data_IF_113576654628
#
_entry.id   IF_113576654628
#
_cell.length_a   1.000
_cell.length_b   1.000
_cell.length_c   1.000
_cell.angle_alpha   90.00
_cell.angle_beta   90.00
_cell.angle_gamma   90.00
#
_symmetry.space_group_name_H-M   'P 1'
#
loop_
_entity.id
_entity.type
_entity.pdbx_description
1 polymer ?
#
# COMPACT_ATOMS: atom_id res chain seq x y z
N UNK A 1 1.57 16.80 -23.73
CA UNK A 1 1.45 17.32 -22.45
C UNK A 1 1.22 16.73 -21.20
N UNK A 2 1.81 15.81 -20.64
CA UNK A 2 1.12 15.15 -19.48
C UNK A 2 0.10 15.99 -18.53
N UNK A 3 -0.50 15.56 -18.36
CA UNK A 3 -1.87 16.01 -17.76
C UNK A 3 -1.93 16.15 -16.32
N UNK A 4 -1.33 16.58 -15.44
CA UNK A 4 -1.39 15.89 -13.48
C UNK A 4 -2.52 15.29 -13.67
N UNK A 5 -2.52 14.13 -12.94
CA UNK A 5 -3.98 13.49 -12.41
C UNK A 5 -5.03 12.94 -13.43
N UNK A 6 -4.18 12.98 -14.64
CA UNK A 6 -5.53 11.93 -15.44
C UNK A 6 -4.91 10.32 -15.36
N UNK A 7 -5.56 9.66 -15.69
CA UNK A 7 -5.57 8.45 -15.64
C UNK A 7 -4.16 7.77 -16.86
N UNK A 8 -3.27 6.83 -15.94
CA UNK A 8 -2.25 6.61 -17.28
C UNK A 8 -2.37 4.95 -17.04
N UNK A 9 -1.97 3.95 -17.28
CA UNK A 9 -1.58 3.00 -17.59
C UNK A 9 -0.34 2.61 -17.96
N UNK A 10 0.86 3.71 -18.32
CA UNK A 10 1.80 3.40 -18.47
C UNK A 10 2.77 4.72 -18.43
N UNK A 11 3.85 4.53 -18.39
CA UNK A 11 4.72 5.67 -18.72
C UNK A 11 4.69 6.28 -20.07
N UNK A 12 4.48 5.56 -20.92
CA UNK A 12 4.21 6.69 -22.37
C UNK A 12 2.80 7.30 -22.27
N UNK A 13 2.10 7.33 -21.39
CA UNK A 13 1.12 7.75 -21.55
C UNK A 13 1.21 9.86 -21.03
N UNK A 14 2.52 9.56 -20.44
CA UNK A 14 3.23 10.75 -19.46
C UNK A 14 4.14 11.03 -20.70
N UNK A 15 3.80 11.71 -21.13
CA UNK A 15 4.76 12.64 -22.60
C UNK A 15 5.33 13.97 -21.41
N UNK A 16 6.12 13.83 -21.26
CA UNK A 16 7.35 14.14 -19.84
C UNK A 16 7.30 14.13 -18.87
N UNK A 17 6.41 12.85 -17.90
CA UNK A 17 5.91 12.96 -16.51
C UNK A 17 6.05 11.44 -16.33
N UNK A 18 5.69 10.71 -15.52
CA UNK A 18 5.58 9.83 -14.61
C UNK A 18 4.16 8.73 -14.18
N UNK A 19 4.31 7.47 -14.45
CA UNK A 19 2.80 7.09 -13.86
C UNK A 19 3.17 6.22 -12.86
N UNK A 20 3.10 6.82 -11.27
CA UNK A 20 3.22 6.43 -10.14
C UNK A 20 2.57 4.96 -9.71
N UNK A 21 3.02 3.92 -9.53
CA UNK A 21 2.29 2.70 -8.95
C UNK A 21 3.16 1.74 -9.23
N UNK A 22 3.20 0.88 -7.93
CA UNK A 22 4.10 -0.18 -8.23
C UNK A 22 3.70 -1.59 -9.03
N UNK A 23 2.69 -1.60 -9.89
CA UNK A 23 1.67 -2.39 -10.97
C UNK A 23 0.88 -2.04 -12.09
N UNK A 24 1.12 -0.92 -12.23
CA UNK A 24 1.43 0.01 -12.98
C UNK A 24 1.06 -0.51 -14.81
N UNK A 25 -0.30 -0.75 -14.93
CA UNK A 25 -0.17 -1.84 -16.75
C UNK A 25 -0.26 -2.83 -16.18
N UNK A 26 -0.25 -3.35 -15.46
CA UNK A 26 -1.19 -4.80 -15.28
C UNK A 26 -2.13 -4.93 -14.68
N UNK A 27 -2.40 -6.56 -14.76
CA UNK A 27 -3.88 -7.06 -14.05
C UNK A 27 -4.39 -7.42 -13.16
N UNK A 28 -4.58 -6.09 -12.37
CA UNK A 28 -5.44 -6.28 -10.37
C UNK A 28 -6.11 -7.16 -10.03
N UNK A 29 -5.97 -8.61 -10.20
CA UNK A 29 -6.96 -9.43 -9.52
C UNK A 29 -6.95 -9.35 -8.13
N UNK A 30 -6.97 -8.39 -7.17
CA UNK A 30 -7.30 -7.59 -6.01
C UNK A 30 -8.26 -7.25 -6.27
N UNK A 31 -8.81 -6.50 -7.43
CA UNK A 31 -10.11 -5.39 -7.60
C UNK A 31 -11.35 -6.89 -7.68
N UNK A 32 -11.04 -7.96 -7.74
CA UNK A 32 -12.47 -8.33 -7.18
C UNK A 32 -12.20 -9.46 -5.90
N UNK A 33 -13.49 -8.71 -4.96
CA UNK A 33 -13.48 -9.36 -3.59
C UNK A 33 -14.57 -9.87 -3.28
N UNK A 34 -14.13 -11.03 -3.19
CA UNK A 34 -15.10 -12.40 -2.87
C UNK A 34 -16.46 -12.24 -1.77
N UNK A 35 -17.26 -12.26 -2.25
CA UNK A 35 -18.63 -11.37 -1.17
C UNK A 35 -19.00 -10.70 -1.20
N UNK A 36 -18.21 -9.60 -1.96
CA UNK A 36 -19.01 -8.49 -2.16
C UNK A 36 -20.20 -8.20 -2.82
N UNK A 37 -21.25 -7.27 -2.73
CA UNK A 37 -22.29 -7.46 -3.55
C UNK A 37 -22.33 -7.03 -4.74
N UNK A 38 -22.80 -7.42 -5.42
CA UNK A 38 -23.08 -7.22 -6.88
C UNK A 38 -24.68 -7.35 -7.68
N UNK A 39 -24.23 -6.45 -8.77
CA UNK A 39 -25.40 -6.52 -9.81
C UNK A 39 -24.53 -7.05 -10.79
N UNK A 40 -23.80 -6.81 -11.17
CA UNK A 40 -23.16 -7.34 -12.47
C UNK A 40 -21.24 -7.29 -12.15
N UNK A 41 -20.92 -7.67 -13.49
CA UNK A 41 -19.30 -7.97 -12.94
C UNK A 41 -18.41 -7.21 -12.83
N UNK A 42 -18.84 -5.78 -13.16
CA UNK A 42 -18.51 -4.31 -12.67
C UNK A 42 -18.34 -4.14 -11.47
N UNK A 43 -19.31 -4.37 -10.57
CA UNK A 43 -19.11 -4.45 -9.20
C UNK A 43 -17.75 -5.53 -8.70
N UNK A 44 -17.79 -6.61 -9.18
CA UNK A 44 -16.41 -7.50 -8.69
C UNK A 44 -14.93 -7.11 -9.58
N UNK A 45 -14.70 -6.01 -9.46
CA UNK A 45 -14.01 -5.31 -10.08
C UNK A 45 -13.76 -5.41 -11.78
N UNK A 46 -14.81 -5.59 -12.14
CA UNK A 46 -15.08 -6.01 -13.91
C UNK A 46 -14.70 -7.68 -14.40
N UNK A 47 -14.33 -8.33 -13.45
CA UNK A 47 -14.10 -9.75 -13.89
C UNK A 47 -14.89 -10.69 -14.38
N UNK A 48 -15.10 -10.53 -15.46
CA UNK A 48 -16.04 -11.90 -16.49
C UNK A 48 -16.13 -12.87 -15.65
N UNK A 49 -17.93 -12.62 -15.21
CA UNK A 49 -18.40 -14.07 -14.64
C UNK A 49 -18.65 -14.35 -13.17
N UNK A 50 -17.85 -13.50 -12.54
CA UNK A 50 -17.52 -13.31 -11.17
C UNK A 50 -18.37 -12.49 -10.56
N UNK A 51 -19.99 -12.20 -10.94
CA UNK A 51 -21.10 -11.80 -10.49
C UNK A 51 -22.10 -12.66 -9.89
N UNK A 52 -22.10 -13.52 -8.73
CA UNK A 52 -23.13 -14.50 -9.27
C UNK A 52 -24.20 -14.02 -8.83
N UNK A 53 -24.87 -14.25 -10.16
CA UNK A 53 -26.36 -14.18 -10.19
C UNK A 53 -27.30 -14.76 -9.37
N UNK A 54 -27.14 -15.93 -9.10
CA UNK A 54 -27.83 -16.19 -7.52
C UNK A 54 -27.92 -15.59 -5.78
N UNK A 55 -26.49 -15.48 -6.08
CA UNK A 55 -25.83 -15.04 -4.86
C UNK A 55 -26.34 -13.67 -4.21
N UNK A 56 -26.25 -12.91 -5.55
CA UNK A 56 -26.06 -11.12 -5.40
C UNK A 56 -24.49 -10.98 -5.09
N UNK A 57 -23.67 -11.73 -5.25
CA UNK A 57 -22.21 -11.54 -4.40
C UNK A 57 -20.94 -12.10 -5.88
N UNK A 58 -19.99 -11.28 -5.11
CA UNK A 58 -18.60 -11.50 -5.92
C UNK A 58 -18.27 -13.16 -5.51
N UNK A 59 -17.84 -14.24 -7.03
CA UNK A 59 -17.20 -14.97 -6.28
C UNK A 59 -16.05 -15.51 -7.87
N UNK A 60 -15.01 -14.69 -6.98
CA UNK A 60 -13.92 -14.40 -7.78
C UNK A 60 -13.14 -15.50 -8.17
N UNK A 61 -13.07 -16.64 -8.07
CA UNK A 61 -12.80 -18.13 -8.64
C UNK A 61 -13.91 -18.59 -9.62
N UNK A 62 -14.86 -18.26 -9.59
CA UNK A 62 -15.79 -18.40 -10.87
C UNK A 62 -15.45 -17.44 -11.92
N UNK A 63 -15.04 -16.08 -11.61
CA UNK A 63 -14.55 -15.18 -12.83
C UNK A 63 -13.13 -16.04 -13.10
N UNK A 64 -12.34 -16.03 -12.50
CA UNK A 64 -10.89 -16.37 -13.17
C UNK A 64 -11.02 -18.02 -13.70
N UNK A 65 -12.04 -19.22 -13.43
CA UNK A 65 -12.40 -20.19 -14.20
C UNK A 65 -13.05 -20.01 -15.53
N UNK A 66 -14.13 -18.69 -15.58
CA UNK A 66 -14.40 -18.26 -16.83
C UNK A 66 -13.21 -17.60 -17.59
N UNK A 67 -12.20 -16.88 -17.10
CA UNK A 67 -11.00 -16.73 -17.80
C UNK A 67 -9.91 -17.65 -18.21
N UNK A 68 -10.47 -19.25 -18.01
CA UNK A 68 -9.50 -19.91 -18.11
C UNK A 68 -8.71 -20.39 -17.33
N UNK A 69 -8.66 -20.35 -16.18
CA UNK A 69 -7.68 -20.56 -15.27
C UNK A 69 -8.23 -21.57 -14.74
N UNK A 70 -7.89 -22.45 -14.11
CA UNK A 70 -8.52 -24.12 -13.15
C UNK A 70 -8.81 -23.76 -11.63
N UNK A 71 -7.85 -23.03 -11.36
CA UNK A 71 -7.42 -22.10 -10.00
C UNK A 71 -6.72 -20.98 -9.59
N UNK A 72 -7.45 -20.16 -9.14
CA UNK A 72 -7.02 -18.94 -8.02
C UNK A 72 -5.58 -18.50 -8.54
N UNK A 73 -4.88 -19.95 -7.88
CA UNK A 73 -2.98 -19.61 -7.69
C UNK A 73 -2.42 -19.46 -9.69
N UNK A 74 -3.05 -19.85 -10.40
CA UNK A 74 -2.86 -20.22 -11.97
C UNK A 74 -2.79 -18.91 -12.44
N UNK A 75 -4.06 -18.09 -11.83
CA UNK A 75 -4.09 -16.55 -12.49
C UNK A 75 -2.96 -15.89 -11.85
N UNK A 76 -2.99 -16.25 -10.18
CA UNK A 76 -1.62 -15.46 -9.32
C UNK A 76 -0.45 -15.10 -10.28
N UNK A 77 0.04 -16.41 -10.71
CA UNK A 77 1.09 -17.03 -11.56
C UNK A 77 1.30 -16.67 -12.70
N UNK A 78 -0.17 -16.23 -13.95
CA UNK A 78 0.33 -15.90 -14.99
C UNK A 78 -0.53 -14.54 -15.63
N UNK A 79 -1.47 -13.74 -14.83
CA UNK A 79 -2.13 -12.79 -14.83
C UNK A 79 -2.18 -11.72 -13.87
N UNK A 80 -2.22 -11.93 -12.57
CA UNK A 80 -2.15 -10.79 -11.56
C UNK A 80 -0.54 -10.40 -11.11
N UNK A 81 -0.78 -9.07 -11.51
CA UNK A 81 0.15 -8.23 -10.99
C UNK A 81 1.37 -8.28 -12.13
N UNK A 82 0.97 -9.18 -12.71
CA UNK A 82 1.99 -9.94 -14.19
C UNK A 82 1.97 -9.65 -15.78
N UNK A 83 0.70 -9.67 -16.19
CA UNK A 83 0.56 -9.52 -17.34
C UNK A 83 0.15 -8.36 -17.58
N UNK A 84 0.82 -7.89 -18.53
CA UNK A 84 0.92 -6.15 -18.78
C UNK A 84 -0.66 -6.28 -19.33
N UNK A 85 -0.91 -4.54 -19.47
CA UNK A 85 -2.65 -4.69 -20.33
C UNK A 85 -2.39 -2.87 -20.48
N UNK A 86 -3.12 -2.21 -21.40
CA UNK A 86 -3.08 -0.99 -21.04
C UNK A 86 -4.69 -0.55 -21.21
N UNK A 87 -5.13 0.76 -21.33
CA UNK A 87 -6.51 1.02 -21.47
C UNK A 87 -7.50 0.80 -22.64
N UNK A 88 -6.88 0.50 -23.76
CA UNK A 88 -7.26 -0.03 -25.00
C UNK A 88 -7.30 -2.09 -25.42
N UNK A 89 -6.64 -2.24 -24.15
CA UNK A 89 -6.51 -3.97 -24.56
C UNK A 89 -6.99 -5.01 -23.08
N UNK A 90 -7.09 -4.06 -22.22
CA UNK A 90 -7.54 -4.63 -20.55
C UNK A 90 -8.90 -5.42 -20.56
N UNK A 91 -9.85 -5.36 -21.41
CA UNK A 91 -10.97 -6.34 -21.56
C UNK A 91 -10.32 -7.46 -22.28
N UNK A 92 -9.78 -7.62 -22.59
CA UNK A 92 -8.98 -8.84 -23.77
C UNK A 92 -7.78 -9.29 -22.57
N UNK A 93 -6.97 -8.68 -22.22
CA UNK A 93 -5.72 -9.23 -21.65
C UNK A 93 -6.27 -10.12 -20.46
N UNK A 94 -7.05 -8.73 -19.48
CA UNK A 94 -7.39 -8.95 -17.81
C UNK A 94 -8.17 -9.95 -17.96
N UNK A 95 -9.51 -10.07 -18.83
CA UNK A 95 -10.50 -10.91 -19.03
C UNK A 95 -11.45 -9.97 -18.36
N UNK A 96 -11.87 -8.93 -18.83
CA UNK A 96 -12.37 -8.11 -17.73
C UNK A 96 -13.58 -6.86 -18.59
N UNK A 97 -14.64 -6.22 -17.46
CA UNK A 97 -15.20 -4.74 -18.22
C UNK A 97 -14.13 -3.95 -17.33
N UNK A 98 -13.66 -3.36 -18.23
CA UNK A 98 -12.85 -1.90 -18.17
C UNK A 98 -11.67 -1.85 -17.13
N UNK A 99 -12.34 -1.88 -15.82
CA UNK A 99 -11.27 -1.73 -14.79
C UNK A 99 -10.06 -2.57 -14.00
N UNK A 100 -9.97 -3.11 -14.60
CA UNK A 100 -9.00 -4.53 -14.10
C UNK A 100 -7.55 -4.57 -14.42
N UNK A 101 -7.54 -3.12 -15.34
CA UNK A 101 -6.08 -2.73 -15.71
C UNK A 101 -5.27 -1.78 -13.82
N UNK A 102 -4.30 -1.93 -13.88
CA UNK A 102 -3.73 -1.19 -12.46
C UNK A 102 -3.57 0.28 -13.24
N UNK A 103 -4.11 1.10 -12.95
CA UNK A 103 -4.15 2.53 -13.21
C UNK A 103 -3.12 3.48 -12.31
N UNK A 104 -2.86 4.18 -12.61
CA UNK A 104 -2.43 5.40 -11.95
C UNK A 104 -2.52 6.90 -12.41
N UNK A 105 -1.81 7.52 -11.68
CA UNK A 105 -2.52 9.15 -11.93
C UNK A 105 -0.83 9.65 -12.25
N UNK A 106 -1.24 10.46 -13.76
CA UNK A 106 0.01 10.98 -14.01
C UNK A 106 0.65 11.66 -13.48
N UNK A 107 1.70 11.76 -13.34
CA UNK A 107 2.69 13.22 -12.60
C UNK A 107 4.02 13.75 -13.55
N UNK A 108 4.07 14.92 -12.97
CA UNK A 108 4.87 15.79 -14.12
C UNK A 108 6.11 15.84 -13.78
N UNK A 109 7.40 15.53 -14.14
CA UNK A 109 8.82 15.60 -13.63
C UNK A 109 9.64 16.99 -14.44
N UNK A 110 9.18 17.66 -14.58
CA UNK A 110 10.15 19.26 -14.80
C UNK A 110 11.46 19.58 -13.87
N UNK A 111 11.77 18.58 -13.13
CA UNK A 111 12.54 19.00 -12.28
C UNK A 111 13.70 18.06 -12.30
N UNK A 112 14.98 18.54 -12.23
CA UNK A 112 16.12 17.63 -12.75
C UNK A 112 16.82 16.89 -11.24
N UNK A 113 15.94 16.16 -11.18
CA UNK A 113 16.84 15.05 -10.15
C UNK A 113 17.26 13.34 -10.93
N UNK A 114 18.12 13.42 -11.13
CA UNK A 114 18.72 11.75 -11.31
C UNK A 114 18.46 10.97 -10.58
N UNK A 115 17.45 9.44 -10.47
CA UNK A 115 17.53 8.55 -10.10
C UNK A 115 18.64 7.78 -10.60
N UNK A 116 19.24 7.95 -8.23
CA UNK A 116 20.62 6.87 -8.42
C UNK A 116 19.72 5.72 -8.01
N UNK A 117 20.04 4.11 -8.65
CA UNK A 117 20.10 3.39 -8.04
C UNK A 117 21.07 2.71 -6.92
N UNK A 118 20.93 3.22 -5.49
CA UNK A 118 20.93 2.60 -4.27
C UNK A 118 21.12 1.31 -3.59
N UNK A 119 23.00 0.60 -4.77
CA UNK A 119 22.87 -0.90 -4.21
C UNK A 119 23.91 -0.93 -3.29
N UNK A 120 23.66 -0.16 -1.99
CA UNK A 120 24.28 -0.82 -0.58
C UNK A 120 25.37 0.15 -0.31
N UNK A 121 26.63 -0.34 0.54
CA UNK A 121 26.17 -0.17 2.42
C UNK A 121 26.30 0.69 2.99
N UNK A 122 25.65 0.79 4.44
CA UNK A 122 25.43 1.74 5.51
C UNK A 122 27.07 2.24 5.40
N UNK A 123 26.98 3.64 5.69
CA UNK A 123 27.58 4.29 6.42
C UNK A 123 27.20 5.33 7.11
N UNK A 124 27.32 5.55 8.67
CA UNK A 124 26.66 6.59 9.14
C UNK A 124 27.16 7.92 8.85
N UNK A 125 26.45 8.82 8.99
CA UNK A 125 26.57 10.06 9.27
C UNK A 125 25.66 10.81 10.25
N UNK A 126 26.13 11.08 11.21
CA UNK A 126 25.27 12.47 11.87
C UNK A 126 25.65 13.42 10.98
N UNK A 127 24.23 14.00 11.31
CA UNK A 127 24.41 15.87 10.85
C UNK A 127 23.85 16.44 12.24
N UNK A 128 24.10 16.47 12.78
CA UNK A 128 24.25 17.78 13.43
C UNK A 128 24.30 18.92 12.62
N UNK A 129 23.37 19.35 11.99
CA UNK A 129 23.98 21.01 11.38
C UNK A 129 22.47 21.98 11.88
N UNK A 130 23.09 22.78 12.69
CA UNK A 130 22.34 24.20 13.02
C UNK A 130 22.88 25.03 12.09
N UNK A 131 21.29 25.60 11.87
CA UNK A 131 21.63 26.98 11.10
C UNK A 131 21.94 27.45 9.82
N UNK A 132 20.77 27.35 8.94
CA UNK A 132 20.80 28.26 7.71
C UNK A 132 18.93 28.23 7.61
N UNK A 133 18.95 29.92 7.56
CA UNK A 133 17.18 30.81 7.83
C UNK A 133 16.86 29.97 6.26
N UNK A 134 16.63 28.85 5.57
CA UNK A 134 15.70 28.74 4.70
C UNK A 134 14.52 27.94 5.17
N UNK A 135 13.03 29.30 4.90
CA UNK A 135 11.98 28.53 5.41
C UNK A 135 12.02 27.57 4.55
N UNK A 136 11.39 26.10 5.31
CA UNK A 136 11.53 24.50 5.29
C UNK A 136 10.36 24.44 3.56
N UNK A 137 10.58 24.40 2.84
CA UNK A 137 9.64 24.54 1.56
C UNK A 137 9.42 22.96 1.99
N UNK A 138 7.96 22.85 1.04
CA UNK A 138 6.83 21.99 0.86
C UNK A 138 7.89 20.60 0.08
N UNK A 139 8.45 19.45 0.21
CA UNK A 139 8.80 18.86 -0.69
C UNK A 139 8.06 17.70 -1.67
N UNK A 140 7.85 17.74 -2.58
CA UNK A 140 6.89 16.65 -3.51
C UNK A 140 7.46 14.87 -3.01
N UNK A 141 6.61 14.75 -2.70
CA UNK A 141 6.65 13.01 -2.33
C UNK A 141 7.71 12.57 -0.99
N UNK A 142 7.95 14.04 -0.35
CA UNK A 142 8.98 13.71 1.26
C UNK A 142 7.54 12.87 1.92
N UNK A 143 8.43 11.90 2.61
CA UNK A 143 7.86 11.13 4.11
C UNK A 143 7.01 12.35 4.88
N UNK A 144 6.02 12.02 5.42
CA UNK A 144 5.52 12.51 6.48
C UNK A 144 4.30 11.62 7.17
N UNK A 145 4.68 12.08 8.83
CA UNK A 145 3.45 11.69 9.78
C UNK A 145 1.95 12.86 10.14
N UNK A 146 2.26 13.88 9.53
CA UNK A 146 1.51 14.67 9.58
C UNK A 146 1.57 16.37 8.50
N UNK A 147 0.58 16.54 8.28
CA UNK A 147 0.47 17.65 7.37
C UNK A 147 1.52 18.65 7.80
N UNK A 148 2.35 19.18 9.41
CA UNK A 148 3.17 20.08 9.73
C UNK A 148 4.47 19.75 8.65
N UNK A 149 5.24 18.60 8.28
CA UNK A 149 6.17 17.48 7.73
C UNK A 149 6.23 18.11 6.46
N UNK A 150 4.72 18.70 5.97
CA UNK A 150 5.16 19.08 4.29
C UNK A 150 5.30 20.86 4.25
N UNK A 151 5.30 21.33 5.37
CA UNK A 151 5.75 22.61 5.22
C UNK A 151 5.17 23.40 4.31
N UNK A 152 3.37 23.41 4.53
CA UNK A 152 2.38 24.35 3.20
C UNK A 152 1.55 23.04 2.23
N UNK A 153 2.31 22.48 2.61
CA UNK A 153 1.59 21.11 1.71
C UNK A 153 0.62 20.13 2.66
N UNK A 154 -0.09 19.14 2.54
CA UNK A 154 -1.04 18.39 2.85
C UNK A 154 -0.04 16.84 2.81
N UNK A 155 0.00 16.01 4.23
CA UNK A 155 0.46 14.96 4.03
C UNK A 155 -0.61 13.63 3.89
N UNK A 156 -0.39 12.95 2.55
CA UNK A 156 -1.71 12.03 1.85
C UNK A 156 -1.62 10.65 2.32
N UNK A 157 -2.39 9.87 2.32
CA UNK A 157 -2.04 8.49 3.01
C UNK A 157 -3.27 7.93 3.70
N UNK A 158 -3.24 6.51 3.44
CA UNK A 158 -4.25 5.92 4.36
C UNK A 158 -3.71 5.74 5.84
N UNK A 159 -4.32 6.21 6.87
CA UNK A 159 -4.14 6.14 8.23
C UNK A 159 -2.47 6.91 8.65
N UNK A 160 -2.58 8.12 8.00
CA UNK A 160 -1.15 8.10 8.31
C UNK A 160 -1.19 9.16 9.67
N UNK A 161 -0.17 9.14 10.38
CA UNK A 161 0.27 9.45 11.81
C UNK A 161 -0.26 8.31 12.78
N UNK A 162 -0.56 6.81 12.11
CA UNK A 162 -1.41 6.04 12.89
C UNK A 162 -0.59 4.68 13.48
N UNK A 163 -0.76 4.34 14.48
CA UNK A 163 0.04 3.03 14.41
C UNK A 163 -0.57 1.91 13.26
N UNK A 164 0.47 1.24 13.53
CA UNK A 164 0.07 0.12 12.38
C UNK A 164 0.20 -1.15 12.24
N UNK A 165 -1.03 -1.59 12.93
CA UNK A 165 -0.53 -3.49 13.25
C UNK A 165 -0.80 -4.37 12.33
N UNK A 166 -0.84 -3.81 10.98
CA UNK A 166 -0.50 -4.60 9.68
C UNK A 166 1.01 -5.33 9.95
N UNK A 167 1.96 -4.35 10.65
CA UNK A 167 3.74 -4.91 10.44
C UNK A 167 3.26 -6.14 11.51
N UNK A 168 2.55 -6.70 12.47
CA UNK A 168 3.07 -8.00 12.99
C UNK A 168 1.97 -9.18 12.53
N UNK A 169 2.40 -9.45 11.82
CA UNK A 169 1.83 -11.40 11.26
C UNK A 169 2.02 -12.51 11.92
N UNK A 170 1.20 -12.92 12.13
CA UNK A 170 1.43 -14.46 13.44
C UNK A 170 1.45 -15.15 12.50
N UNK A 171 2.52 -16.12 13.32
CA UNK A 171 2.93 -17.58 12.41
C UNK A 171 4.35 -17.51 11.87
N UNK A 172 4.81 -15.82 11.25
CA UNK A 172 5.84 -15.65 11.09
C UNK A 172 6.83 -16.26 12.09
N UNK A 173 8.15 -16.95 11.27
CA UNK A 173 8.92 -17.07 12.07
C UNK A 173 10.35 -15.93 12.62
N UNK A 174 10.26 -15.88 13.69
CA UNK A 174 11.04 -14.70 14.42
C UNK A 174 12.40 -15.04 15.13
N UNK A 175 13.40 -14.35 15.67
CA UNK A 175 14.32 -14.43 16.09
C UNK A 175 14.14 -13.43 17.60
N UNK A 176 13.32 -12.69 17.04
CA UNK A 176 12.96 -11.24 18.01
C UNK A 176 12.20 -10.50 17.43
N UNK A 177 11.55 -9.65 18.40
CA UNK A 177 10.14 -8.84 17.73
C UNK A 177 10.63 -7.88 16.63
N UNK A 178 11.28 -7.18 16.53
CA UNK A 178 11.94 -6.96 14.91
C UNK A 178 10.98 -7.42 14.14
N UNK A 179 11.43 -8.85 14.21
CA UNK A 179 10.73 -9.92 13.08
C UNK A 179 9.36 -9.94 13.06
N UNK A 180 8.41 -9.47 14.04
CA UNK A 180 7.06 -9.23 14.46
C UNK A 180 6.58 -7.86 14.41
N UNK A 181 7.22 -7.35 13.22
CA UNK A 181 7.23 -5.75 13.13
C UNK A 181 7.53 -4.59 13.82
N UNK A 182 8.16 -4.92 14.97
CA UNK A 182 8.86 -4.28 15.96
C UNK A 182 7.53 -4.39 17.36
N UNK A 183 6.41 -5.18 17.32
CA UNK A 183 5.69 -5.40 18.39
C UNK A 183 6.04 -6.35 19.53
N UNK A 184 6.26 -5.39 20.89
CA UNK A 184 7.19 -5.55 21.94
C UNK A 184 6.58 -7.18 22.27
N UNK A 185 7.10 -8.19 22.63
CA UNK A 185 6.72 -9.43 23.59
C UNK A 185 5.62 -10.24 22.33
N UNK A 186 5.91 -9.69 21.07
CA UNK A 186 5.28 -10.66 19.90
C UNK A 186 5.86 -11.78 19.26
N UNK A 187 7.27 -11.82 19.58
CA UNK A 187 7.86 -13.34 19.16
C UNK A 187 8.36 -14.32 20.78
N UNK A 188 7.63 -15.02 19.55
CA UNK A 188 7.61 -16.69 21.12
C UNK A 188 8.64 -16.93 21.00
N UNK A 189 10.06 -17.35 21.28
CA UNK A 189 11.10 -17.66 21.45
C UNK A 189 11.20 -19.75 21.44
N UNK A 190 9.79 -19.57 22.04
CA UNK A 190 9.59 -21.11 22.44
C UNK A 190 8.85 -21.87 20.91
N UNK A 191 8.33 -21.33 20.36
CA UNK A 191 8.33 -21.98 18.81
C UNK A 191 8.65 -21.08 17.60
N UNK A 192 9.45 -20.14 18.06
CA UNK A 192 10.29 -19.29 17.05
C UNK A 192 9.48 -18.66 16.17
N UNK A 193 8.19 -18.56 16.73
CA UNK A 193 7.49 -17.57 15.35
C UNK A 193 6.51 -16.00 16.27
N UNK A 194 6.13 -15.53 15.60
CA UNK A 194 4.95 -14.45 16.23
C UNK A 194 3.81 -14.52 16.30
N UNK A 195 3.35 -14.55 17.60
CA UNK A 195 2.16 -14.22 18.64
C UNK A 195 1.67 -12.99 18.68
N UNK A 196 1.33 -12.48 17.29
CA UNK A 196 0.22 -10.61 18.21
C UNK A 196 -0.59 -10.95 18.81
N UNK A 197 -1.04 -11.76 18.71
CA UNK A 197 -2.13 -11.57 19.93
C UNK A 197 -1.48 -11.82 21.55
N UNK A 198 -0.01 -11.94 21.76
CA UNK A 198 0.30 -12.23 23.13
C UNK A 198 1.45 -10.50 22.67
N UNK A 199 1.79 -10.17 22.09
CA UNK A 199 2.14 -8.84 21.82
C UNK A 199 1.65 -7.98 22.34
N UNK A 200 -0.14 -7.43 21.66
CA UNK A 200 -1.13 -6.83 22.10
C UNK A 200 -1.48 -7.21 23.53
N UNK A 201 -1.31 -8.17 24.08
CA UNK A 201 -1.83 -8.81 25.53
C UNK A 201 -0.77 -8.05 26.83
N UNK A 202 0.58 -8.02 25.97
CA UNK A 202 1.74 -7.60 26.69
C UNK A 202 1.53 -5.81 26.54
N UNK A 203 1.16 -5.12 25.65
CA UNK A 203 0.86 -3.44 25.56
C UNK A 203 -0.07 -3.64 26.60
N UNK A 204 -1.61 -4.14 27.43
CA UNK A 204 -2.47 -4.01 28.03
C UNK A 204 -3.43 -4.35 26.89
N UNK A 205 -3.79 -4.87 25.62
CA UNK A 205 -4.88 -5.48 25.58
C UNK A 205 -5.61 -6.61 25.81
N UNK A 206 -6.94 -6.26 25.72
CA UNK A 206 -7.89 -7.81 26.54
C UNK A 206 -8.10 -8.59 25.21
N UNK A 207 -8.20 -8.29 23.67
CA UNK A 207 -7.63 -9.07 22.45
C UNK A 207 -6.82 -8.46 21.99
N UNK A 208 -6.49 -8.87 20.62
CA UNK A 208 -6.22 -8.34 19.18
C UNK A 208 -7.39 -7.55 18.51
N UNK A 209 -8.93 -8.11 18.97
CA UNK A 209 -10.19 -7.23 18.61
C UNK A 209 -10.08 -6.05 19.27
N UNK A 210 -9.61 -5.79 20.66
CA UNK A 210 -10.01 -4.84 21.35
C UNK A 210 -8.82 -3.73 20.81
N UNK A 211 -7.73 -4.42 20.06
CA UNK A 211 -6.13 -3.75 19.97
C UNK A 211 -6.93 -3.04 18.32
N UNK A 212 -7.37 -3.71 17.50
CA UNK A 212 -8.25 -2.87 16.00
C UNK A 212 -9.15 -2.35 16.44
N UNK A 213 -9.81 -2.11 17.13
CA UNK A 213 -11.24 -1.25 17.38
C UNK A 213 -10.53 -0.15 18.27
N UNK A 214 -9.82 0.05 19.22
CA UNK A 214 -9.04 1.09 20.08
C UNK A 214 -7.51 1.61 20.07
N UNK A 215 -6.73 1.11 18.93
CA UNK A 215 -5.45 0.92 18.72
C UNK A 215 -5.33 0.92 17.24
N UNK A 216 -5.34 -0.23 16.64
CA UNK A 216 -4.62 0.02 15.25
C UNK A 216 -5.03 0.87 14.38
N UNK A 217 -4.47 1.78 13.67
CA UNK A 217 -5.54 2.56 12.85
C UNK A 217 -5.86 4.02 13.62
N UNK A 218 -6.01 3.52 14.79
CA UNK A 218 -6.79 4.97 15.23
C UNK A 218 -5.66 5.48 16.54
N UNK A 219 -4.70 5.24 17.43
CA UNK A 219 -4.15 5.51 17.85
C UNK A 219 -2.97 6.79 17.09
N UNK A 220 -2.84 8.03 17.77
CA UNK A 220 -1.95 8.86 16.91
C UNK A 220 -0.52 8.55 17.41
N UNK A 221 0.00 8.54 16.37
CA UNK A 221 1.99 8.67 16.80
C UNK A 221 2.83 9.61 15.84
N UNK A 222 3.61 9.33 16.32
CA UNK A 222 5.26 10.07 15.20
C UNK A 222 6.11 9.35 15.20
N UNK A 223 7.03 9.38 14.01
CA UNK A 223 8.06 8.64 13.85
C UNK A 223 9.10 8.70 15.22
N UNK A 224 9.21 9.48 15.70
CA UNK A 224 10.04 9.52 16.53
C UNK A 224 9.56 8.89 18.17
N UNK A 225 8.43 8.79 18.21
CA UNK A 225 7.77 8.09 19.54
C UNK A 225 7.24 6.90 19.09
N UNK A 226 7.42 6.28 18.09
CA UNK A 226 6.55 4.97 17.29
C UNK A 226 7.22 4.03 18.31
N UNK A 227 7.93 3.72 18.84
CA UNK A 227 8.61 3.02 19.84
C UNK A 227 8.02 3.03 21.15
N UNK A 228 7.58 3.63 21.74
CA UNK A 228 6.47 3.98 23.09
C UNK A 228 4.94 4.18 22.50
N UNK A 229 4.87 5.22 21.56
CA UNK A 229 3.23 5.01 21.04
C UNK A 229 2.65 4.10 20.74
N UNK A 230 3.17 2.84 19.73
CA UNK A 230 3.00 1.84 19.11
C UNK A 230 3.29 0.56 19.52
N UNK A 231 4.24 0.69 20.63
CA UNK A 231 4.61 -0.44 21.15
C UNK A 231 5.61 -1.26 20.39
N UNK A 232 6.58 -0.25 19.87
CA UNK A 232 7.38 -0.80 18.90
C UNK A 232 7.04 -0.93 17.47
N UNK A 233 5.40 -1.01 17.32
CA UNK A 233 4.93 -1.38 15.84
C UNK A 233 5.45 -0.14 14.98
N UNK A 234 5.31 -0.04 13.68
CA UNK A 234 5.62 1.24 12.97
C UNK A 234 4.64 2.43 13.23
N UNK A 235 4.67 3.34 12.84
CA UNK A 235 4.05 4.92 12.94
C UNK A 235 3.87 4.86 11.41
N UNK A 236 2.29 4.67 10.84
CA UNK A 236 1.35 5.07 9.41
C UNK A 236 2.43 6.12 8.77
N UNK A 237 3.35 6.02 8.04
CA UNK A 237 3.71 7.48 7.03
C UNK A 237 3.19 7.67 5.72
N UNK A 238 2.95 8.93 5.42
CA UNK A 238 2.20 9.38 4.06
C UNK A 238 3.20 10.07 3.46
N UNK A 239 2.67 10.83 2.08
CA UNK A 239 3.41 11.67 1.03
C UNK A 239 3.15 12.80 1.03
N UNK A 240 4.08 13.37 0.94
CA UNK A 240 3.43 15.26 0.98
C UNK A 240 3.18 15.81 -0.16
N UNK A 241 1.92 15.90 -0.41
CA UNK A 241 1.46 16.55 -1.56
C UNK A 241 1.32 17.84 -1.35
N UNK A 242 3.23 18.65 -2.38
CA UNK A 242 2.83 20.09 -2.49
C UNK A 242 1.73 20.63 -3.56
N UNK A 243 1.23 21.59 -3.23
CA UNK A 243 0.22 22.48 -4.35
C UNK A 243 0.93 23.82 -4.10
N UNK A 244 1.05 24.20 -5.37
CA UNK A 244 2.30 25.28 -6.07
C UNK A 244 0.89 26.41 -5.74
N UNK A 245 0.68 27.05 -5.61
CA UNK A 245 -0.24 28.30 -5.94
C UNK A 245 0.69 29.08 -6.91
#
# INVERSE_FOLDING_TARGET
MCKPFDICYSESDCHGGHCLGSFVGTCNCNACIDLWLCKDDSACGGLKGACNSVTKTCDCNAGFKAAGFRFFFDALRALCNRKACTKDDQDQRCFVYGHLCDSSHKFNTTTNDSVAEDSSPLRHRRSDDEGSGDNPQCKPLGTCYSNDDCFGGQCIGAFVGKCNCNGCLDLLRCENDTMCGGLKGACNLNTTTCDCTAGYSNAGFSSLADALLHFCNVKNCTKQAEDKDCFGLQCTSGLCLCLKD
#
